data_IF_743595456287
#
_entry.id   IF_743595456287
#
_cell.length_a   1.000
_cell.length_b   1.000
_cell.length_c   1.000
_cell.angle_alpha   90.00
_cell.angle_beta   90.00
_cell.angle_gamma   90.00
#
_symmetry.space_group_name_H-M   'P 1'
#
loop_
_entity.id
_entity.type
_entity.pdbx_description
1 polymer ?
#
# COMPACT_ATOMS: atom_id res chain seq x y z
N UNK A 83 -11.94 -1.50 -24.01
CA UNK A 83 -11.51 -2.78 -23.45
C UNK A 83 -10.75 -2.57 -22.13
N UNK A 84 -10.04 -1.45 -22.04
CA UNK A 84 -9.28 -1.16 -20.82
C UNK A 84 -10.22 -0.99 -19.63
N UNK A 85 -11.48 -0.62 -19.89
CA UNK A 85 -12.45 -0.49 -18.80
C UNK A 85 -12.77 -1.84 -18.19
N UNK A 86 -12.87 -2.88 -19.01
CA UNK A 86 -13.17 -4.22 -18.50
C UNK A 86 -12.06 -4.70 -17.58
N UNK A 87 -10.80 -4.44 -17.96
CA UNK A 87 -9.68 -4.87 -17.13
C UNK A 87 -9.72 -4.23 -15.76
N UNK A 88 -10.06 -2.94 -15.71
CA UNK A 88 -10.20 -2.27 -14.42
C UNK A 88 -11.31 -2.89 -13.60
N UNK A 89 -12.40 -3.29 -14.25
CA UNK A 89 -13.50 -3.92 -13.54
C UNK A 89 -13.07 -5.25 -12.93
N UNK A 90 -12.25 -6.02 -13.65
CA UNK A 90 -11.84 -7.32 -13.16
C UNK A 90 -10.98 -7.17 -11.91
N UNK A 91 -9.98 -6.29 -11.97
CA UNK A 91 -9.05 -6.16 -10.84
C UNK A 91 -9.76 -5.55 -9.64
N UNK A 92 -10.64 -4.58 -9.87
CA UNK A 92 -11.34 -3.93 -8.76
C UNK A 92 -12.20 -4.92 -7.99
N UNK A 93 -12.97 -5.73 -8.71
CA UNK A 93 -13.87 -6.68 -8.05
C UNK A 93 -13.06 -7.65 -7.20
N UNK A 94 -11.98 -8.18 -7.75
CA UNK A 94 -11.10 -9.06 -6.99
C UNK A 94 -10.49 -8.30 -5.81
N UNK A 95 -10.17 -7.03 -6.02
CA UNK A 95 -9.54 -6.25 -4.96
C UNK A 95 -10.39 -6.16 -3.71
N UNK A 96 -11.66 -5.78 -3.87
CA UNK A 96 -12.55 -5.76 -2.72
C UNK A 96 -12.90 -7.18 -2.28
N UNK A 97 -13.04 -8.11 -3.21
CA UNK A 97 -13.39 -9.48 -2.85
C UNK A 97 -12.34 -10.10 -1.94
N UNK A 98 -11.07 -9.89 -2.25
CA UNK A 98 -10.01 -10.48 -1.44
C UNK A 98 -9.92 -9.85 -0.06
N UNK A 99 -10.07 -8.53 0.02
CA UNK A 99 -9.71 -7.82 1.24
C UNK A 99 -10.67 -8.10 2.40
N UNK A 100 -11.98 -7.99 2.17
CA UNK A 100 -12.89 -8.12 3.31
C UNK A 100 -12.88 -9.55 3.85
N UNK A 101 -12.73 -10.54 2.96
CA UNK A 101 -12.58 -11.91 3.39
C UNK A 101 -11.33 -12.08 4.24
N UNK A 102 -10.22 -11.47 3.81
CA UNK A 102 -9.01 -11.47 4.63
C UNK A 102 -9.24 -10.70 5.92
N UNK A 103 -9.89 -9.54 5.83
CA UNK A 103 -10.09 -8.71 7.01
C UNK A 103 -10.94 -9.43 8.05
N UNK A 104 -11.99 -10.12 7.61
CA UNK A 104 -12.84 -10.86 8.55
C UNK A 104 -12.08 -12.00 9.20
N UNK A 105 -11.21 -12.66 8.43
CA UNK A 105 -10.52 -13.86 8.91
C UNK A 105 -9.62 -13.52 10.10
N UNK A 106 -8.90 -12.41 10.02
CA UNK A 106 -7.94 -12.08 11.08
C UNK A 106 -8.62 -11.86 12.43
N UNK A 107 -9.89 -11.44 12.43
CA UNK A 107 -10.60 -11.16 13.67
C UNK A 107 -11.39 -12.37 14.13
N UNK A 108 -11.83 -13.19 13.19
CA UNK A 108 -12.73 -14.30 13.48
C UNK A 108 -11.99 -15.58 13.91
N UNK A 109 -10.76 -15.48 14.37
CA UNK A 109 -10.03 -16.65 14.87
C UNK A 109 -8.90 -16.18 15.76
N UNK A 110 -8.94 -16.58 17.03
CA UNK A 110 -7.96 -16.10 18.00
C UNK A 110 -6.55 -16.61 17.68
N UNK A 111 -6.44 -17.63 16.83
CA UNK A 111 -5.14 -18.18 16.49
C UNK A 111 -4.32 -17.25 15.60
N UNK A 112 -4.92 -16.18 15.07
CA UNK A 112 -4.23 -15.25 14.20
C UNK A 112 -4.05 -13.88 14.81
N UNK A 113 -3.83 -13.79 16.13
CA UNK A 113 -3.64 -12.51 16.80
C UNK A 113 -2.17 -12.13 16.92
N UNK A 114 -1.29 -12.75 16.13
CA UNK A 114 0.13 -12.45 16.24
C UNK A 114 0.42 -11.07 15.66
N UNK A 115 1.66 -10.62 15.86
CA UNK A 115 2.02 -9.24 15.54
C UNK A 115 1.85 -8.94 14.05
N UNK A 116 2.28 -9.87 13.19
CA UNK A 116 2.31 -9.59 11.75
C UNK A 116 0.91 -9.36 11.21
N UNK A 117 -0.08 -10.11 11.69
CA UNK A 117 -1.43 -9.94 11.16
C UNK A 117 -2.03 -8.59 11.51
N UNK A 118 -1.56 -7.93 12.57
CA UNK A 118 -2.01 -6.57 12.84
C UNK A 118 -1.61 -5.64 11.70
N UNK A 119 -0.36 -5.75 11.23
CA UNK A 119 0.07 -4.94 10.11
C UNK A 119 -0.61 -5.37 8.82
N UNK A 120 -0.85 -6.67 8.66
CA UNK A 120 -1.56 -7.15 7.46
C UNK A 120 -2.95 -6.55 7.41
N UNK A 121 -3.59 -6.39 8.57
CA UNK A 121 -4.92 -5.78 8.61
C UNK A 121 -4.87 -4.36 8.08
N UNK A 122 -3.87 -3.59 8.50
CA UNK A 122 -3.72 -2.22 8.02
C UNK A 122 -3.45 -2.19 6.52
N UNK A 123 -2.60 -3.09 6.03
CA UNK A 123 -2.29 -3.13 4.61
C UNK A 123 -3.53 -3.43 3.78
N UNK A 124 -4.31 -4.42 4.23
CA UNK A 124 -5.55 -4.77 3.53
C UNK A 124 -6.55 -3.62 3.59
N UNK A 125 -6.63 -2.92 4.73
CA UNK A 125 -7.52 -1.78 4.84
C UNK A 125 -7.13 -0.70 3.84
N UNK A 126 -5.84 -0.39 3.75
CA UNK A 126 -5.39 0.64 2.82
C UNK A 126 -5.69 0.26 1.39
N UNK A 127 -5.40 -0.99 1.02
CA UNK A 127 -5.67 -1.42 -0.35
C UNK A 127 -7.16 -1.39 -0.66
N UNK A 128 -8.00 -1.83 0.29
CA UNK A 128 -9.43 -1.82 0.07
C UNK A 128 -9.96 -0.40 -0.11
N UNK A 129 -9.49 0.54 0.71
CA UNK A 129 -9.90 1.92 0.52
C UNK A 129 -9.42 2.47 -0.81
N UNK A 130 -8.19 2.15 -1.21
CA UNK A 130 -7.68 2.64 -2.48
C UNK A 130 -8.49 2.09 -3.65
N UNK A 131 -8.99 0.86 -3.53
CA UNK A 131 -9.78 0.26 -4.59
C UNK A 131 -11.26 0.62 -4.51
N UNK A 132 -11.70 1.33 -3.47
CA UNK A 132 -13.11 1.70 -3.38
C UNK A 132 -13.47 2.81 -4.36
N UNK A 133 -12.51 3.66 -4.71
CA UNK A 133 -12.75 4.80 -5.59
C UNK A 133 -12.63 4.46 -7.06
N UNK A 134 -12.32 3.20 -7.40
CA UNK A 134 -12.13 2.84 -8.80
C UNK A 134 -13.38 3.06 -9.65
N UNK A 135 -14.58 2.59 -9.27
CA UNK A 135 -15.75 2.85 -10.13
C UNK A 135 -16.08 4.33 -10.25
N UNK A 136 -15.85 5.12 -9.19
CA UNK A 136 -16.15 6.55 -9.26
C UNK A 136 -15.24 7.23 -10.27
N UNK A 137 -13.94 6.96 -10.21
CA UNK A 137 -13.01 7.60 -11.13
C UNK A 137 -13.20 7.09 -12.56
N UNK A 138 -13.44 5.79 -12.72
CA UNK A 138 -13.52 5.22 -14.06
C UNK A 138 -14.77 5.68 -14.79
N UNK A 139 -15.85 5.95 -14.05
CA UNK A 139 -17.09 6.41 -14.67
C UNK A 139 -16.90 7.74 -15.37
N UNK A 140 -15.92 8.53 -14.95
CA UNK A 140 -15.70 9.85 -15.54
C UNK A 140 -15.18 9.78 -16.96
N UNK A 141 -14.73 8.60 -17.42
CA UNK A 141 -14.27 8.47 -18.79
C UNK A 141 -15.38 8.78 -19.78
N UNK A 142 -16.58 8.24 -19.55
CA UNK A 142 -17.68 8.35 -20.50
C UNK A 142 -18.60 9.52 -20.19
N UNK A 143 -18.32 10.30 -19.15
CA UNK A 143 -19.16 11.45 -18.84
C UNK A 143 -18.35 12.73 -18.86
N UNK A 144 -17.12 12.68 -18.34
CA UNK A 144 -16.28 13.85 -18.31
C UNK A 144 -16.79 14.96 -17.42
N UNK A 145 -17.68 14.63 -16.48
CA UNK A 145 -18.23 15.63 -15.57
C UNK A 145 -18.52 14.96 -14.25
N UNK A 146 -17.97 15.50 -13.18
CA UNK A 146 -18.11 14.93 -11.84
C UNK A 146 -19.52 15.16 -11.31
N UNK A 147 -20.36 14.12 -11.20
CA UNK A 147 -21.74 14.32 -10.73
C UNK A 147 -21.95 14.13 -9.24
N UNK A 148 -21.00 13.54 -8.51
CA UNK A 148 -21.27 13.09 -7.15
C UNK A 148 -21.30 14.24 -6.15
N UNK A 149 -20.46 15.25 -6.31
CA UNK A 149 -20.39 16.34 -5.36
C UNK A 149 -18.98 16.72 -4.98
N UNK A 150 -18.81 17.91 -4.41
CA UNK A 150 -17.46 18.41 -4.15
C UNK A 150 -16.81 17.67 -2.97
N UNK A 151 -17.60 17.35 -1.94
CA UNK A 151 -17.04 16.66 -0.78
C UNK A 151 -16.62 15.24 -1.14
N UNK A 152 -17.33 14.59 -2.06
CA UNK A 152 -16.93 13.26 -2.48
C UNK A 152 -15.64 13.30 -3.30
N UNK A 153 -15.47 14.33 -4.13
CA UNK A 153 -14.19 14.52 -4.81
C UNK A 153 -13.07 14.74 -3.81
N UNK A 154 -13.34 15.55 -2.77
CA UNK A 154 -12.38 15.75 -1.70
C UNK A 154 -11.98 14.42 -1.08
N UNK A 155 -12.97 13.59 -0.72
CA UNK A 155 -12.69 12.34 -0.02
C UNK A 155 -11.96 11.35 -0.94
N UNK A 156 -12.29 11.35 -2.22
CA UNK A 156 -11.63 10.45 -3.16
C UNK A 156 -10.16 10.81 -3.31
N UNK A 157 -9.89 12.11 -3.50
CA UNK A 157 -8.51 12.56 -3.60
C UNK A 157 -7.76 12.27 -2.31
N UNK A 158 -8.44 12.45 -1.17
CA UNK A 158 -7.81 12.16 0.11
C UNK A 158 -7.44 10.69 0.24
N UNK A 159 -8.33 9.79 -0.17
CA UNK A 159 -8.04 8.36 -0.10
C UNK A 159 -6.87 8.02 -1.00
N UNK A 160 -6.86 8.55 -2.22
CA UNK A 160 -5.79 8.26 -3.16
C UNK A 160 -4.45 8.73 -2.61
N UNK A 161 -4.41 9.92 -2.00
CA UNK A 161 -3.15 10.40 -1.47
C UNK A 161 -2.76 9.70 -0.18
N UNK A 162 -3.73 9.19 0.59
CA UNK A 162 -3.41 8.44 1.79
C UNK A 162 -2.72 7.14 1.44
N UNK A 163 -3.31 6.38 0.49
CA UNK A 163 -2.85 5.03 0.21
C UNK A 163 -1.34 4.95 0.00
N UNK A 164 -0.80 5.90 -0.78
CA UNK A 164 0.62 5.88 -1.13
C UNK A 164 1.50 5.98 0.11
N UNK A 165 1.09 6.77 1.10
CA UNK A 165 1.87 6.88 2.33
C UNK A 165 1.65 5.69 3.25
N UNK A 166 0.39 5.34 3.49
CA UNK A 166 0.08 4.31 4.48
C UNK A 166 0.65 2.96 4.09
N UNK A 167 0.54 2.58 2.80
CA UNK A 167 1.05 1.27 2.39
C UNK A 167 2.54 1.16 2.65
N UNK A 168 3.30 2.16 2.21
CA UNK A 168 4.75 2.08 2.34
C UNK A 168 5.18 2.14 3.80
N UNK A 169 4.49 2.95 4.60
CA UNK A 169 4.87 3.04 6.01
C UNK A 169 4.53 1.74 6.75
N UNK A 170 3.41 1.11 6.40
CA UNK A 170 3.07 -0.19 6.98
C UNK A 170 4.10 -1.24 6.61
N UNK A 171 4.56 -1.24 5.35
CA UNK A 171 5.59 -2.21 4.97
C UNK A 171 6.90 -1.93 5.71
N UNK A 172 7.24 -0.66 5.90
CA UNK A 172 8.44 -0.33 6.66
C UNK A 172 8.34 -0.82 8.10
N UNK A 173 7.17 -0.62 8.73
CA UNK A 173 6.99 -1.12 10.09
C UNK A 173 7.07 -2.64 10.13
N UNK A 174 6.51 -3.32 9.13
CA UNK A 174 6.60 -4.77 9.07
C UNK A 174 8.06 -5.22 9.00
N UNK A 175 8.85 -4.56 8.16
CA UNK A 175 10.25 -4.94 8.03
C UNK A 175 11.00 -4.71 9.34
N UNK A 176 10.73 -3.60 10.01
CA UNK A 176 11.39 -3.34 11.30
C UNK A 176 10.98 -4.38 12.32
N UNK A 177 9.71 -4.78 12.33
CA UNK A 177 9.24 -5.79 13.28
C UNK A 177 9.94 -7.12 13.03
N UNK A 178 10.05 -7.52 11.77
CA UNK A 178 10.76 -8.76 11.47
C UNK A 178 12.23 -8.66 11.86
N UNK A 179 12.83 -7.48 11.69
CA UNK A 179 14.23 -7.30 12.07
C UNK A 179 14.42 -7.51 13.57
N UNK A 180 13.58 -6.88 14.39
CA UNK A 180 13.75 -7.03 15.83
C UNK A 180 13.45 -8.47 16.22
N UNK A 181 12.52 -9.12 15.54
CA UNK A 181 12.22 -10.51 15.82
C UNK A 181 13.43 -11.41 15.57
N UNK A 182 14.16 -11.16 14.47
CA UNK A 182 15.28 -12.01 14.12
C UNK A 182 16.48 -11.72 15.01
N UNK A 183 16.89 -10.45 15.07
CA UNK A 183 18.18 -10.15 15.68
C UNK A 183 18.14 -10.05 17.20
N UNK A 184 17.00 -9.71 17.79
CA UNK A 184 16.90 -9.50 19.24
C UNK A 184 15.71 -10.27 19.79
N UNK A 185 15.77 -11.61 19.78
CA UNK A 185 14.62 -12.38 20.29
C UNK A 185 14.33 -12.15 21.76
N UNK A 186 15.36 -11.94 22.58
CA UNK A 186 15.14 -11.73 24.01
C UNK A 186 14.37 -10.44 24.24
N UNK A 187 14.79 -9.36 23.59
CA UNK A 187 14.05 -8.10 23.70
C UNK A 187 12.71 -8.19 22.99
N UNK A 188 12.64 -8.93 21.88
CA UNK A 188 11.39 -9.08 21.16
C UNK A 188 10.36 -9.84 21.97
N UNK A 189 10.81 -10.64 22.95
CA UNK A 189 9.87 -11.36 23.80
C UNK A 189 8.96 -10.40 24.56
N UNK A 190 9.50 -9.25 24.97
CA UNK A 190 8.73 -8.26 25.70
C UNK A 190 8.31 -7.06 24.87
N UNK A 191 8.93 -6.84 23.72
CA UNK A 191 8.71 -5.62 22.96
C UNK A 191 7.76 -5.81 21.78
N UNK A 192 7.25 -7.02 21.53
CA UNK A 192 6.44 -7.29 20.35
C UNK A 192 5.03 -7.78 20.70
N UNK A 193 4.49 -7.36 21.84
CA UNK A 193 3.14 -7.78 22.20
C UNK A 193 2.12 -7.18 21.24
N UNK A 194 1.08 -7.93 20.87
CA UNK A 194 0.08 -7.39 19.92
C UNK A 194 -0.66 -6.17 20.44
N UNK A 195 -0.94 -6.11 21.74
CA UNK A 195 -1.70 -4.98 22.27
C UNK A 195 -0.96 -3.67 22.03
N UNK A 196 0.36 -3.66 22.27
CA UNK A 196 1.15 -2.47 22.02
C UNK A 196 1.63 -2.37 20.58
N UNK A 197 1.44 -3.41 19.77
CA UNK A 197 1.68 -3.28 18.34
C UNK A 197 0.46 -2.70 17.63
N UNK A 198 -0.70 -2.69 18.30
CA UNK A 198 -1.88 -2.06 17.72
C UNK A 198 -1.73 -0.55 17.59
N UNK A 199 -1.01 0.08 18.51
CA UNK A 199 -0.87 1.54 18.47
C UNK A 199 -0.03 1.97 17.28
N UNK A 200 0.75 1.06 16.69
CA UNK A 200 1.57 1.43 15.54
C UNK A 200 0.69 1.81 14.36
N UNK A 201 -0.47 1.15 14.22
CA UNK A 201 -1.38 1.50 13.13
C UNK A 201 -1.87 2.94 13.25
N UNK A 202 -2.31 3.34 14.44
CA UNK A 202 -2.82 4.70 14.60
C UNK A 202 -1.68 5.70 14.48
N UNK A 203 -0.47 5.33 14.93
CA UNK A 203 0.67 6.21 14.70
C UNK A 203 0.93 6.41 13.21
N UNK A 204 0.84 5.32 12.43
CA UNK A 204 1.02 5.43 10.99
C UNK A 204 -0.04 6.32 10.36
N UNK A 205 -1.30 6.14 10.78
CA UNK A 205 -2.37 6.99 10.25
C UNK A 205 -2.12 8.45 10.59
N UNK A 206 -1.70 8.74 11.82
CA UNK A 206 -1.43 10.12 12.21
C UNK A 206 -0.30 10.70 11.36
N UNK A 207 0.76 9.93 11.15
CA UNK A 207 1.88 10.44 10.38
C UNK A 207 1.49 10.70 8.94
N UNK A 208 0.69 9.80 8.34
CA UNK A 208 0.25 10.03 6.97
C UNK A 208 -0.77 11.15 6.88
N UNK A 209 -1.43 11.47 7.99
CA UNK A 209 -2.43 12.53 7.99
C UNK A 209 -1.84 13.88 7.61
N UNK A 210 -0.54 14.08 7.86
CA UNK A 210 0.10 15.36 7.55
C UNK A 210 0.08 15.62 6.05
N UNK A 211 0.13 14.58 5.23
CA UNK A 211 -0.04 14.76 3.80
C UNK A 211 -1.50 14.57 3.40
N UNK A 212 -2.27 13.83 4.19
CA UNK A 212 -3.66 13.63 3.86
C UNK A 212 -4.49 14.90 3.90
N UNK A 213 -4.35 15.71 4.97
CA UNK A 213 -5.28 16.81 5.17
C UNK A 213 -5.05 17.99 4.23
N UNK A 214 -3.83 18.53 4.07
CA UNK A 214 -3.66 19.64 3.11
C UNK A 214 -4.11 19.26 1.71
N UNK A 215 -3.71 18.08 1.24
CA UNK A 215 -4.18 17.59 -0.05
C UNK A 215 -5.70 17.48 -0.03
N UNK A 216 -6.26 17.02 1.08
CA UNK A 216 -7.71 17.08 1.25
C UNK A 216 -8.20 18.53 1.27
N UNK A 217 -7.43 19.42 1.89
CA UNK A 217 -7.89 20.79 2.09
C UNK A 217 -8.11 21.50 0.75
N UNK A 218 -7.08 21.49 -0.12
CA UNK A 218 -7.22 22.27 -1.36
C UNK A 218 -8.17 21.62 -2.35
N UNK A 219 -8.52 20.36 -2.14
CA UNK A 219 -9.41 19.67 -3.08
C UNK A 219 -10.82 20.21 -2.99
N UNK A 220 -11.34 20.72 -4.10
CA UNK A 220 -12.70 21.23 -4.22
C UNK A 220 -12.98 21.47 -5.69
N UNK A 221 -14.18 21.10 -6.12
CA UNK A 221 -14.55 21.19 -7.53
C UNK A 221 -14.48 22.64 -8.01
N UNK A 222 -14.07 22.82 -9.26
CA UNK A 222 -14.03 24.12 -9.90
C UNK A 222 -14.69 24.01 -11.27
N UNK A 223 -15.50 25.01 -11.62
CA UNK A 223 -16.23 24.99 -12.88
C UNK A 223 -15.28 25.29 -14.03
N UNK A 224 -14.97 24.27 -14.82
CA UNK A 224 -14.06 24.40 -15.95
C UNK A 224 -14.79 25.01 -17.14
N UNK A 225 -14.21 24.87 -18.33
CA UNK A 225 -14.69 25.56 -19.53
C UNK A 225 -15.90 24.86 -20.14
N UNK A 226 -16.64 24.12 -19.34
CA UNK A 226 -17.87 23.48 -19.81
C UNK A 226 -18.16 22.14 -19.18
N UNK A 227 -17.17 21.54 -18.52
CA UNK A 227 -17.37 20.30 -17.80
C UNK A 227 -16.70 20.40 -16.44
N UNK A 228 -17.41 19.96 -15.40
CA UNK A 228 -16.94 20.12 -14.03
C UNK A 228 -15.72 19.24 -13.81
N UNK A 229 -14.64 19.84 -13.33
CA UNK A 229 -13.37 19.14 -13.14
C UNK A 229 -12.98 19.17 -11.66
N UNK A 230 -12.73 17.99 -11.10
CA UNK A 230 -12.29 17.86 -9.72
C UNK A 230 -10.78 17.84 -9.70
N UNK A 231 -10.17 18.96 -9.32
CA UNK A 231 -8.72 19.11 -9.36
C UNK A 231 -8.26 19.77 -8.07
N UNK A 232 -7.01 20.21 -8.05
CA UNK A 232 -6.42 20.90 -6.91
C UNK A 232 -6.13 22.34 -7.25
N UNK A 233 -5.81 23.12 -6.21
CA UNK A 233 -5.47 24.52 -6.37
C UNK A 233 -4.40 24.88 -5.35
N UNK A 234 -3.65 25.93 -5.65
CA UNK A 234 -2.52 26.34 -4.83
C UNK A 234 -2.56 27.85 -4.64
N UNK A 235 -1.46 28.40 -4.14
CA UNK A 235 -1.35 29.84 -3.93
C UNK A 235 -0.74 30.53 -5.15
N UNK A 238 1.31 28.68 -8.43
CA UNK A 238 1.28 27.24 -8.62
C UNK A 238 2.67 26.70 -8.97
N UNK A 239 3.49 27.56 -9.57
CA UNK A 239 4.82 27.16 -9.99
C UNK A 239 5.66 26.69 -8.81
N UNK A 240 5.31 27.12 -7.60
CA UNK A 240 6.00 26.68 -6.39
C UNK A 240 5.37 25.43 -5.81
N UNK A 241 4.06 25.48 -5.51
CA UNK A 241 3.42 24.42 -4.75
C UNK A 241 3.29 23.13 -5.56
N UNK A 242 2.97 23.25 -6.85
CA UNK A 242 2.78 22.04 -7.67
C UNK A 242 4.06 21.24 -7.74
N UNK A 243 5.21 21.90 -7.72
CA UNK A 243 6.48 21.18 -7.68
C UNK A 243 6.83 20.73 -6.27
N UNK A 244 6.50 21.57 -5.26
CA UNK A 244 6.87 21.28 -3.89
C UNK A 244 6.19 20.00 -3.39
N UNK A 245 4.90 19.87 -3.68
CA UNK A 245 4.17 18.68 -3.26
C UNK A 245 4.79 17.42 -3.86
N UNK A 246 5.14 17.48 -5.14
CA UNK A 246 5.72 16.32 -5.82
C UNK A 246 7.07 15.96 -5.24
N UNK A 247 7.96 16.94 -5.04
CA UNK A 247 9.28 16.59 -4.52
C UNK A 247 9.16 16.05 -3.10
N UNK A 248 8.29 16.67 -2.30
CA UNK A 248 8.11 16.19 -0.93
C UNK A 248 7.58 14.77 -0.90
N UNK A 249 6.59 14.46 -1.73
CA UNK A 249 6.02 13.10 -1.71
C UNK A 249 7.05 12.09 -2.20
N UNK A 250 7.82 12.45 -3.23
CA UNK A 250 8.82 11.52 -3.74
C UNK A 250 9.93 11.27 -2.71
N UNK A 251 10.37 12.30 -2.01
CA UNK A 251 11.46 12.14 -1.06
C UNK A 251 10.99 11.43 0.20
N UNK A 252 9.85 11.83 0.75
CA UNK A 252 9.40 11.34 2.04
C UNK A 252 8.43 10.17 1.96
N UNK A 253 8.17 9.63 0.77
CA UNK A 253 7.28 8.49 0.65
C UNK A 253 7.91 7.29 -0.02
N UNK A 254 9.00 7.46 -0.77
CA UNK A 254 9.61 6.36 -1.49
C UNK A 254 11.04 6.08 -1.04
N UNK A 255 11.94 7.06 -1.14
CA UNK A 255 13.37 6.79 -1.05
C UNK A 255 13.76 6.39 0.37
N UNK A 256 13.34 7.18 1.36
CA UNK A 256 13.70 6.85 2.75
C UNK A 256 13.15 5.50 3.19
N UNK A 257 11.86 5.17 3.00
CA UNK A 257 11.41 3.83 3.38
C UNK A 257 12.07 2.73 2.59
N UNK A 258 12.36 2.94 1.30
CA UNK A 258 13.05 1.89 0.54
C UNK A 258 14.44 1.65 1.14
N UNK A 259 15.15 2.71 1.48
CA UNK A 259 16.48 2.55 2.06
C UNK A 259 16.40 1.85 3.41
N UNK A 260 15.43 2.21 4.24
CA UNK A 260 15.29 1.57 5.55
C UNK A 260 15.02 0.08 5.38
N UNK A 261 14.11 -0.27 4.47
CA UNK A 261 13.80 -1.68 4.25
C UNK A 261 15.02 -2.42 3.74
N UNK A 262 15.77 -1.82 2.82
CA UNK A 262 16.96 -2.49 2.29
C UNK A 262 17.99 -2.73 3.39
N UNK A 263 18.22 -1.75 4.26
CA UNK A 263 19.18 -1.94 5.34
C UNK A 263 18.70 -3.03 6.30
N UNK A 264 17.40 -3.01 6.63
CA UNK A 264 16.87 -4.01 7.55
C UNK A 264 17.06 -5.41 6.99
N UNK A 265 16.77 -5.61 5.70
CA UNK A 265 16.89 -6.95 5.15
C UNK A 265 18.35 -7.32 4.90
N UNK A 266 19.22 -6.33 4.70
CA UNK A 266 20.64 -6.62 4.63
C UNK A 266 21.16 -7.16 5.95
N UNK A 267 20.65 -6.63 7.06
CA UNK A 267 21.01 -7.21 8.35
C UNK A 267 20.35 -8.57 8.55
N UNK A 268 19.11 -8.71 8.07
CA UNK A 268 18.39 -9.97 8.23
C UNK A 268 19.10 -11.12 7.54
N UNK A 269 19.57 -10.91 6.31
CA UNK A 269 20.23 -11.98 5.58
C UNK A 269 21.52 -12.38 6.28
N UNK A 270 22.27 -11.39 6.78
CA UNK A 270 23.49 -11.69 7.51
C UNK A 270 23.20 -12.52 8.76
N UNK A 271 22.11 -12.19 9.47
CA UNK A 271 21.78 -12.97 10.65
C UNK A 271 21.31 -14.38 10.28
N UNK A 272 20.55 -14.51 9.20
CA UNK A 272 19.98 -15.81 8.85
C UNK A 272 21.03 -16.78 8.31
N UNK A 273 21.89 -16.30 7.42
CA UNK A 273 22.81 -17.17 6.70
C UNK A 273 24.01 -17.59 7.53
N UNK A 274 23.97 -17.42 8.86
CA UNK A 274 25.09 -17.80 9.72
C UNK A 274 24.69 -18.58 10.96
N UNK A 275 23.46 -18.45 11.45
CA UNK A 275 23.02 -19.12 12.68
C UNK A 275 22.08 -20.25 12.30
N UNK A 276 22.35 -21.45 12.83
CA UNK A 276 21.59 -22.63 12.48
C UNK A 276 20.24 -22.71 13.19
N UNK A 277 20.15 -22.20 14.41
CA UNK A 277 18.91 -22.29 15.18
C UNK A 277 18.67 -20.96 15.88
N UNK A 278 17.56 -20.31 15.54
CA UNK A 278 17.25 -19.00 16.13
C UNK A 278 16.59 -19.16 17.50
N UNK A 279 15.40 -19.76 17.54
CA UNK A 279 14.64 -19.87 18.77
C UNK A 279 15.03 -21.07 19.62
N UNK A 280 15.98 -21.88 19.16
CA UNK A 280 16.41 -23.05 19.90
C UNK A 280 15.58 -24.29 19.68
N UNK A 281 14.53 -24.22 18.86
CA UNK A 281 13.68 -25.37 18.59
C UNK A 281 13.41 -25.47 17.10
N UNK A 282 13.19 -26.69 16.63
CA UNK A 282 12.94 -26.91 15.21
C UNK A 282 11.52 -26.54 14.80
N UNK A 283 10.62 -26.33 15.74
CA UNK A 283 9.24 -25.98 15.42
C UNK A 283 9.03 -24.47 15.30
N UNK A 284 10.03 -23.66 15.65
CA UNK A 284 9.92 -22.21 15.58
C UNK A 284 10.81 -21.58 14.52
N UNK A 285 12.02 -22.12 14.31
CA UNK A 285 12.91 -21.56 13.31
C UNK A 285 12.31 -21.64 11.91
N UNK A 286 11.68 -22.78 11.59
CA UNK A 286 11.07 -22.93 10.27
C UNK A 286 9.95 -21.91 10.07
N UNK A 287 9.11 -21.73 11.09
CA UNK A 287 8.01 -20.76 10.97
C UNK A 287 8.54 -19.35 10.83
N UNK A 288 9.59 -19.02 11.58
CA UNK A 288 10.16 -17.68 11.48
C UNK A 288 10.73 -17.42 10.09
N UNK A 289 11.48 -18.39 9.54
CA UNK A 289 12.03 -18.21 8.19
C UNK A 289 10.91 -18.09 7.17
N UNK A 290 9.85 -18.90 7.30
CA UNK A 290 8.75 -18.84 6.35
C UNK A 290 8.07 -17.48 6.40
N UNK A 291 7.84 -16.94 7.60
CA UNK A 291 7.15 -15.66 7.71
C UNK A 291 8.03 -14.54 7.16
N UNK A 292 9.34 -14.62 7.38
CA UNK A 292 10.23 -13.61 6.81
C UNK A 292 10.23 -13.68 5.30
N UNK A 293 10.20 -14.89 4.73
CA UNK A 293 10.12 -15.02 3.28
C UNK A 293 8.82 -14.41 2.75
N UNK A 294 7.71 -14.62 3.46
CA UNK A 294 6.44 -14.03 3.02
C UNK A 294 6.52 -12.51 3.02
N UNK A 295 7.08 -11.92 4.08
CA UNK A 295 7.21 -10.47 4.15
C UNK A 295 8.07 -9.96 2.99
N UNK A 296 9.18 -10.67 2.71
CA UNK A 296 10.05 -10.23 1.63
C UNK A 296 9.33 -10.29 0.28
N UNK A 297 8.56 -11.35 0.04
CA UNK A 297 7.86 -11.46 -1.23
C UNK A 297 6.86 -10.33 -1.39
N UNK A 298 6.10 -10.03 -0.34
CA UNK A 298 5.12 -8.94 -0.42
C UNK A 298 5.80 -7.61 -0.68
N UNK A 299 6.91 -7.35 0.01
CA UNK A 299 7.62 -6.09 -0.17
C UNK A 299 8.16 -5.98 -1.60
N UNK A 300 8.73 -7.07 -2.13
CA UNK A 300 9.25 -7.02 -3.48
C UNK A 300 8.15 -6.77 -4.50
N UNK A 301 7.01 -7.44 -4.34
CA UNK A 301 5.91 -7.22 -5.26
C UNK A 301 5.46 -5.76 -5.21
N UNK A 302 5.33 -5.21 -4.01
CA UNK A 302 4.91 -3.82 -3.88
C UNK A 302 5.91 -2.88 -4.56
N UNK A 303 7.20 -3.11 -4.36
CA UNK A 303 8.21 -2.24 -4.96
C UNK A 303 8.14 -2.30 -6.48
N UNK A 304 8.05 -3.52 -7.02
CA UNK A 304 8.00 -3.68 -8.47
C UNK A 304 6.77 -2.98 -9.04
N UNK A 305 5.64 -3.11 -8.36
CA UNK A 305 4.41 -2.53 -8.89
C UNK A 305 4.42 -1.00 -8.81
N UNK A 306 4.87 -0.45 -7.68
CA UNK A 306 4.75 0.99 -7.48
C UNK A 306 5.94 1.78 -7.98
N UNK A 307 7.01 1.13 -8.44
CA UNK A 307 8.17 1.87 -8.92
C UNK A 307 7.88 2.72 -10.16
N UNK A 308 7.24 2.20 -11.23
CA UNK A 308 7.17 3.01 -12.47
C UNK A 308 6.46 4.35 -12.32
N UNK A 309 5.40 4.41 -11.51
CA UNK A 309 4.54 5.59 -11.53
C UNK A 309 5.27 6.80 -10.95
N UNK A 310 6.08 6.59 -9.91
CA UNK A 310 6.79 7.71 -9.31
C UNK A 310 7.83 8.27 -10.27
N UNK A 311 8.57 7.41 -10.96
CA UNK A 311 9.55 7.87 -11.93
C UNK A 311 8.85 8.60 -13.07
N UNK A 312 7.72 8.08 -13.54
CA UNK A 312 6.98 8.75 -14.61
C UNK A 312 6.51 10.12 -14.18
N UNK A 313 6.00 10.24 -12.95
CA UNK A 313 5.53 11.53 -12.45
C UNK A 313 6.68 12.52 -12.37
N UNK A 314 7.83 12.08 -11.84
CA UNK A 314 8.97 12.97 -11.68
C UNK A 314 9.46 13.45 -13.05
N UNK A 315 9.61 12.53 -14.00
CA UNK A 315 10.15 12.93 -15.30
C UNK A 315 9.15 13.81 -16.05
N UNK A 316 7.86 13.54 -15.89
CA UNK A 316 6.84 14.38 -16.53
C UNK A 316 6.86 15.79 -15.94
N UNK A 317 7.02 15.91 -14.62
CA UNK A 317 7.02 17.23 -14.00
C UNK A 317 8.34 17.96 -14.20
N UNK A 318 9.41 17.25 -14.59
CA UNK A 318 10.71 17.89 -14.77
C UNK A 318 10.96 18.33 -16.21
N UNK A 319 10.93 17.38 -17.15
CA UNK A 319 11.43 17.62 -18.50
C UNK A 319 10.39 18.27 -19.41
N UNK A 320 9.10 18.14 -19.08
CA UNK A 320 8.01 18.58 -19.95
C UNK A 320 8.05 17.86 -21.30
N UNK A 321 7.83 16.55 -21.22
CA UNK A 321 7.87 15.68 -22.40
C UNK A 321 6.80 16.12 -23.39
N UNK A 322 7.10 16.19 -24.69
CA UNK A 322 6.05 16.52 -25.67
C UNK A 322 4.99 15.42 -25.70
N UNK A 323 3.74 15.85 -25.83
CA UNK A 323 2.62 14.91 -25.80
C UNK A 323 2.61 14.04 -27.05
N UNK A 324 2.16 12.79 -26.86
CA UNK A 324 2.00 11.85 -27.97
C UNK A 324 1.01 10.78 -27.55
N UNK A 325 0.41 10.13 -28.55
CA UNK A 325 -0.52 9.04 -28.26
C UNK A 325 0.18 7.90 -27.55
N UNK A 326 1.39 7.56 -28.00
CA UNK A 326 2.18 6.54 -27.32
C UNK A 326 2.51 6.97 -25.90
N UNK A 327 2.86 8.24 -25.72
CA UNK A 327 3.12 8.75 -24.37
C UNK A 327 1.86 8.66 -23.50
N UNK A 328 0.70 8.98 -24.07
CA UNK A 328 -0.55 8.91 -23.31
C UNK A 328 -0.84 7.48 -22.87
N UNK A 329 -0.69 6.51 -23.78
CA UNK A 329 -0.99 5.14 -23.42
C UNK A 329 0.02 4.61 -22.41
N UNK A 330 1.29 5.01 -22.52
CA UNK A 330 2.27 4.58 -21.53
C UNK A 330 1.95 5.16 -20.15
N UNK A 331 1.58 6.45 -20.11
CA UNK A 331 1.23 7.07 -18.83
C UNK A 331 0.03 6.40 -18.20
N UNK A 332 -0.98 6.04 -19.00
CA UNK A 332 -2.14 5.36 -18.44
C UNK A 332 -1.79 3.94 -17.98
N UNK A 333 -0.94 3.24 -18.72
CA UNK A 333 -0.54 1.89 -18.33
C UNK A 333 0.22 1.92 -17.00
N UNK A 334 1.03 2.95 -16.78
CA UNK A 334 1.73 3.06 -15.50
C UNK A 334 0.76 3.16 -14.34
N UNK A 335 -0.28 3.98 -14.48
CA UNK A 335 -1.27 4.12 -13.40
C UNK A 335 -2.03 2.81 -13.19
N UNK A 336 -2.39 2.14 -14.29
CA UNK A 336 -3.08 0.86 -14.17
C UNK A 336 -2.23 -0.16 -13.43
N UNK A 337 -0.94 -0.22 -13.77
CA UNK A 337 -0.04 -1.16 -13.11
C UNK A 337 0.14 -0.80 -11.64
N UNK A 338 0.15 0.49 -11.33
CA UNK A 338 0.22 0.89 -9.93
C UNK A 338 -1.02 0.48 -9.15
N UNK A 339 -2.19 0.58 -9.78
CA UNK A 339 -3.43 0.24 -9.08
C UNK A 339 -3.60 -1.27 -8.94
N UNK A 340 -3.08 -2.05 -9.88
CA UNK A 340 -3.31 -3.50 -9.84
C UNK A 340 -2.66 -4.14 -8.63
N UNK A 341 -1.70 -3.47 -7.99
CA UNK A 341 -1.02 -4.03 -6.83
C UNK A 341 -1.98 -4.26 -5.68
N UNK A 342 -3.06 -3.48 -5.60
CA UNK A 342 -3.96 -3.58 -4.45
C UNK A 342 -4.71 -4.89 -4.42
N UNK A 343 -4.91 -5.53 -5.57
CA UNK A 343 -5.65 -6.79 -5.62
C UNK A 343 -4.76 -8.02 -5.53
N UNK A 344 -3.44 -7.86 -5.63
CA UNK A 344 -2.56 -9.03 -5.62
C UNK A 344 -2.37 -9.60 -4.22
N UNK A 345 -2.32 -8.73 -3.20
CA UNK A 345 -1.95 -9.18 -1.86
C UNK A 345 -2.85 -10.27 -1.30
N UNK A 346 -4.19 -10.17 -1.36
CA UNK A 346 -5.01 -11.28 -0.84
C UNK A 346 -4.75 -12.61 -1.52
N UNK A 347 -4.36 -12.59 -2.79
CA UNK A 347 -3.99 -13.83 -3.46
C UNK A 347 -2.56 -14.22 -3.11
N UNK A 348 -1.66 -13.25 -3.04
CA UNK A 348 -0.27 -13.56 -2.73
C UNK A 348 -0.12 -14.18 -1.35
N UNK A 349 -1.03 -13.88 -0.43
CA UNK A 349 -0.98 -14.52 0.88
C UNK A 349 -1.35 -15.99 0.82
N UNK A 350 -2.05 -16.40 -0.24
CA UNK A 350 -2.61 -17.76 -0.27
C UNK A 350 -1.51 -18.81 -0.45
N UNK A 351 -0.51 -18.51 -1.26
CA UNK A 351 0.49 -19.52 -1.63
C UNK A 351 1.77 -19.41 -0.82
N UNK A 352 1.78 -18.63 0.27
CA UNK A 352 3.00 -18.47 1.04
C UNK A 352 2.78 -18.73 2.54
N UNK A 353 1.57 -18.47 3.02
CA UNK A 353 1.25 -18.58 4.43
C UNK A 353 0.32 -19.77 4.62
N UNK A 354 0.66 -20.65 5.57
CA UNK A 354 -0.12 -21.86 5.78
C UNK A 354 -1.46 -21.56 6.44
N UNK A 355 -1.48 -20.64 7.41
CA UNK A 355 -2.70 -20.34 8.14
C UNK A 355 -3.78 -19.82 7.20
N UNK A 356 -3.45 -18.81 6.40
CA UNK A 356 -4.42 -18.25 5.47
C UNK A 356 -4.80 -19.26 4.39
N UNK A 357 -3.83 -20.05 3.91
CA UNK A 357 -4.13 -21.05 2.90
C UNK A 357 -5.13 -22.07 3.40
N UNK A 358 -4.95 -22.54 4.64
CA UNK A 358 -5.89 -23.51 5.20
C UNK A 358 -7.24 -22.89 5.49
N UNK A 359 -7.25 -21.66 6.04
CA UNK A 359 -8.50 -21.07 6.48
C UNK A 359 -9.31 -20.46 5.34
N UNK A 360 -8.71 -20.28 4.16
CA UNK A 360 -9.52 -19.93 2.99
C UNK A 360 -10.37 -21.12 2.56
N UNK A 361 -9.77 -22.31 2.49
CA UNK A 361 -10.52 -23.50 2.12
C UNK A 361 -11.45 -23.94 3.23
N UNK A 362 -11.11 -23.63 4.48
CA UNK A 362 -11.99 -23.96 5.60
C UNK A 362 -13.33 -23.27 5.45
N UNK A 363 -13.32 -22.00 5.02
CA UNK A 363 -14.57 -21.31 4.69
C UNK A 363 -15.25 -21.96 3.49
N UNK A 364 -14.47 -22.33 2.48
CA UNK A 364 -15.03 -22.94 1.28
C UNK A 364 -15.56 -24.34 1.52
N UNK A 365 -15.07 -25.03 2.54
CA UNK A 365 -15.52 -26.38 2.84
C UNK A 365 -16.81 -26.34 3.65
#
# INVERSE_FOLDING_TARGET
DYKDDDDASIDMDSSAAPTNASNCTDALAYSSCSPAPSPGSWVNLSHLDGNLSDPCGPNRTDLGGRDSLCPPTGSPSMITAITIMALYSIVCVVGLFGNFLVMYVIVRYTKMKTATNIYIFNLALADALATSTLPFQSVNYLMGTWPFGTILCKIVISIDYYNMFTSIFTLCTMSVDRYIAVCHPVKALDFRTPRNAKIINVCNWILSSAIGLPVMFMATTKYRQGSIDCTLTFSHPTWYWENLLKICVFIFAFIMPVLIITVCYGLMILRLKSVRLLSGSREKDRNLRRITRMVLVVVAVFIVCWTPIHIYVIIKALVTIPETTFQTVSWHFCIALGYTNSCLNPVLYAFLDENFKRCFREFCIPTSSNIEQQNSTRIRQNTRDHPSTANTVDRTNHQLENLEAETAPLP
#
